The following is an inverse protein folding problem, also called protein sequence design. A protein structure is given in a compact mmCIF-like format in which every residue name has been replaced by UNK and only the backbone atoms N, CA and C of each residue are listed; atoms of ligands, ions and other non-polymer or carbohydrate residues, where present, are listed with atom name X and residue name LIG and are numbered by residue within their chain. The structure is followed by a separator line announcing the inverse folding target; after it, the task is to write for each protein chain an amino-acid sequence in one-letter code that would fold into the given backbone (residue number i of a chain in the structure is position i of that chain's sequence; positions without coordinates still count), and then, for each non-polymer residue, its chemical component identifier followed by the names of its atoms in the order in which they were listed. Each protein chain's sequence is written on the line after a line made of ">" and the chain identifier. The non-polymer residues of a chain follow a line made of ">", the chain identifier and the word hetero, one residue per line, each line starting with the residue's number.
data_IF_157230856705
#
_entry.id   IF_157230856705
#
_cell.length_a   1.000
_cell.length_b   1.000
_cell.length_c   1.000
_cell.angle_alpha   90.00
_cell.angle_beta   90.00
_cell.angle_gamma   90.00
#
_symmetry.space_group_name_H-M   'P 1'
#
loop_
_entity.id
_entity.type
_entity.pdbx_description
1 polymer ?
#
# COMPACT_ATOMS: atom_id res chain seq x y z
N UNK A 1 6.37 38.15 -31.98
CA UNK A 1 5.01 38.99 -31.72
C UNK A 1 4.63 38.40 -30.08
N UNK A 2 4.98 38.91 -28.84
CA UNK A 2 4.95 39.83 -28.61
C UNK A 2 3.72 40.16 -28.14
N UNK A 3 3.13 40.17 -27.12
CA UNK A 3 2.74 41.74 -26.30
C UNK A 3 2.70 41.07 -24.88
N UNK A 4 3.06 41.73 -23.59
CA UNK A 4 2.63 42.34 -22.31
C UNK A 4 1.57 43.46 -22.74
N UNK A 5 0.35 44.03 -21.82
CA UNK A 5 0.93 45.27 -21.68
C UNK A 5 0.83 45.48 -20.20
N UNK A 6 1.64 46.21 -19.73
CA UNK A 6 1.86 47.57 -19.35
C UNK A 6 0.86 48.73 -19.42
N UNK A 7 0.23 49.52 -18.53
CA UNK A 7 1.32 50.32 -17.39
C UNK A 7 0.12 51.65 -17.08
N UNK A 8 0.77 51.49 -15.35
CA UNK A 8 0.72 52.99 -15.22
C UNK A 8 -0.68 53.97 -14.78
N UNK A 9 -0.29 55.57 -14.09
CA UNK A 9 0.93 55.72 -13.33
C UNK A 9 0.50 56.63 -11.88
N UNK A 10 0.92 57.01 -10.96
CA UNK A 10 1.07 57.80 -10.26
C UNK A 10 -0.51 58.40 -10.05
N UNK A 11 0.34 58.91 -7.92
CA UNK A 11 -0.10 60.33 -7.85
C UNK A 11 0.97 60.59 -6.86
N UNK A 12 2.08 61.72 -7.42
CA UNK A 12 3.45 62.23 -6.49
C UNK A 12 2.45 63.57 -6.48
N UNK A 13 2.85 64.03 -4.67
CA UNK A 13 2.90 65.48 -4.73
C UNK A 13 2.56 65.76 -3.06
N UNK A 14 4.43 66.08 -2.52
CA UNK A 14 5.58 67.38 -2.20
C UNK A 14 4.84 68.12 -1.34
N UNK A 15 5.94 68.90 -0.47
CA UNK A 15 5.38 69.21 0.68
C UNK A 15 6.54 68.93 1.83
N UNK A 16 7.73 69.88 1.69
CA UNK A 16 8.79 70.31 2.40
C UNK A 16 8.50 70.70 3.60
N UNK A 17 9.74 71.25 4.48
CA UNK A 17 9.54 71.63 5.70
C UNK A 17 9.58 73.11 6.18
N UNK A 18 9.18 72.74 7.65
CA UNK A 18 9.42 74.14 8.23
C UNK A 18 9.29 74.03 9.55
N UNK A 19 10.50 74.00 10.46
CA UNK A 19 10.28 74.21 11.68
C UNK A 19 9.95 75.69 12.27
N UNK A 20 9.17 75.54 13.59
CA UNK A 20 9.26 76.90 14.48
C UNK A 20 8.86 76.01 16.46
N UNK A 21 9.78 76.25 17.11
CA UNK A 21 9.34 76.36 18.43
C UNK A 21 8.74 75.43 19.25
N UNK A 22 9.59 74.54 20.19
CA UNK A 22 9.43 75.07 21.91
C UNK A 22 8.62 75.26 22.36
N UNK A 23 7.62 74.48 23.06
CA UNK A 23 7.69 75.03 24.65
C UNK A 23 5.88 74.29 24.87
N UNK A 24 5.82 73.05 25.62
CA UNK A 24 5.71 72.63 26.74
C UNK A 24 5.86 71.49 27.25
N UNK A 25 6.22 72.09 28.27
CA UNK A 25 6.64 71.01 29.52
C UNK A 25 5.13 70.89 30.24
N UNK A 26 4.86 69.57 30.69
CA UNK A 26 3.44 69.39 31.16
C UNK A 26 4.31 67.82 31.11
N UNK A 27 3.86 67.34 32.63
CA UNK A 27 4.41 65.92 33.24
C UNK A 27 3.51 65.06 33.04
N UNK A 28 3.52 63.74 33.02
CA UNK A 28 2.73 63.11 33.88
C UNK A 28 3.74 61.50 32.91
N UNK A 29 3.93 60.35 34.33
CA UNK A 29 4.22 59.43 34.12
C UNK A 29 3.38 58.10 33.80
N UNK A 30 4.14 57.34 33.40
CA UNK A 30 2.74 56.00 33.07
C UNK A 30 1.99 55.52 33.32
N UNK A 31 0.79 55.53 33.44
CA UNK A 31 -0.55 55.32 33.31
C UNK A 31 -0.67 54.49 33.88
N UNK A 32 -0.19 53.26 34.36
CA UNK A 32 -0.41 51.98 35.26
C UNK A 32 -2.54 51.71 35.59
N UNK A 33 -2.90 51.39 34.35
CA UNK A 33 -4.49 51.53 34.66
C UNK A 33 -4.87 50.27 35.90
N UNK A 34 -5.10 50.51 36.98
CA UNK A 34 -5.16 48.97 37.57
C UNK A 34 -6.40 48.56 36.95
N UNK A 35 -5.89 47.11 37.01
CA UNK A 35 -6.28 45.46 36.43
C UNK A 35 -7.74 45.63 36.98
N UNK A 36 -9.26 45.62 36.42
CA UNK A 36 -10.27 45.62 37.06
C UNK A 36 -10.14 44.01 37.12
N UNK A 37 -10.93 44.15 38.63
CA UNK A 37 -11.01 42.72 39.23
C UNK A 37 -11.68 41.20 38.39
N UNK A 38 -12.84 42.04 37.60
CA UNK A 38 -13.01 41.63 36.64
C UNK A 38 -12.60 40.75 35.24
N UNK A 39 -11.35 41.58 35.27
CA UNK A 39 -10.64 40.80 34.48
C UNK A 39 -9.57 40.29 34.30
N UNK A 40 -8.92 40.25 35.97
CA UNK A 40 -7.77 39.39 36.58
C UNK A 40 -8.54 38.11 36.95
N UNK A 41 -9.27 37.85 37.41
CA UNK A 41 -10.89 36.90 37.63
C UNK A 41 -10.86 35.80 36.20
N UNK A 42 -10.69 36.77 34.87
CA UNK A 42 -11.31 36.29 33.92
C UNK A 42 -9.92 35.39 33.05
N UNK A 43 -8.95 36.14 33.23
CA UNK A 43 -7.20 35.31 33.21
C UNK A 43 -7.13 34.10 33.98
N UNK A 44 -7.67 34.48 35.22
CA UNK A 44 -7.07 33.35 36.32
C UNK A 44 -7.81 31.93 35.57
N UNK A 45 -9.14 32.67 35.40
CA UNK A 45 -10.69 31.25 35.02
C UNK A 45 -9.57 30.36 33.68
N UNK A 46 -8.88 31.25 32.82
CA UNK A 46 -8.86 30.55 31.54
C UNK A 46 -7.73 29.67 32.06
N UNK A 47 -6.79 30.59 32.52
CA UNK A 47 -5.54 29.86 33.00
C UNK A 47 -5.75 28.25 33.64
N UNK A 48 -6.76 28.26 35.05
CA UNK A 48 -7.09 27.16 35.19
C UNK A 48 -8.21 26.17 34.52
N UNK A 49 -8.80 26.57 33.33
CA UNK A 49 -9.15 25.91 32.58
C UNK A 49 -8.85 25.32 31.14
N UNK A 50 -7.54 25.69 31.05
CA UNK A 50 -6.68 25.32 30.17
C UNK A 50 -5.59 24.11 31.04
N UNK A 51 -5.44 24.60 32.06
CA UNK A 51 -4.61 23.42 33.26
C UNK A 51 -5.38 22.27 33.21
N UNK A 52 -6.40 22.06 33.69
CA UNK A 52 -7.50 21.45 33.57
C UNK A 52 -8.21 20.55 32.81
N UNK A 53 -7.18 21.00 30.92
CA UNK A 53 -7.66 20.54 29.65
C UNK A 53 -6.27 19.56 29.95
N UNK A 54 -5.31 19.76 30.06
CA UNK A 54 -3.74 19.60 30.23
C UNK A 54 -3.69 18.49 31.28
N UNK A 55 -4.27 18.40 32.86
CA UNK A 55 -4.15 17.38 33.18
C UNK A 55 -5.06 16.19 32.66
N UNK A 56 -6.49 16.22 31.67
CA UNK A 56 -6.88 14.82 31.18
C UNK A 56 -6.06 14.42 30.33
N UNK A 57 -5.29 15.57 29.43
CA UNK A 57 -4.43 14.66 28.20
C UNK A 57 -3.42 14.10 28.73
N UNK A 58 -2.49 14.55 30.34
CA UNK A 58 -1.22 13.82 30.70
C UNK A 58 -2.03 12.34 31.24
N UNK A 59 -3.04 12.75 31.79
CA UNK A 59 -3.90 11.10 32.43
C UNK A 59 -3.86 9.89 31.41
N UNK A 60 -4.18 10.40 30.20
CA UNK A 60 -4.37 9.79 28.92
C UNK A 60 -2.95 9.33 28.26
N UNK A 61 -2.06 9.82 28.93
CA UNK A 61 -0.78 9.02 28.14
C UNK A 61 0.35 8.80 29.21
N UNK A 62 -0.22 8.77 30.47
CA UNK A 62 0.67 8.51 32.07
C UNK A 62 0.56 6.77 32.18
N UNK A 63 1.83 5.98 32.45
CA UNK A 63 1.69 4.74 32.55
C UNK A 63 0.71 4.64 34.03
N UNK A 64 0.17 3.23 33.67
CA UNK A 64 -0.56 2.49 35.13
C UNK A 64 0.16 2.70 36.16
N UNK A 65 1.50 2.40 36.38
CA UNK A 65 2.53 2.63 37.52
C UNK A 65 2.51 3.83 37.86
N UNK A 66 2.69 4.95 37.30
CA UNK A 66 2.55 6.42 37.50
C UNK A 66 1.23 7.26 38.34
N UNK A 67 -0.12 6.20 37.07
CA UNK A 67 -1.24 6.65 38.08
C UNK A 67 -1.47 6.42 39.18
N UNK A 68 -1.42 5.07 39.88
CA UNK A 68 -1.74 4.57 40.85
C UNK A 68 -0.59 5.25 41.94
N UNK A 69 1.11 5.64 41.70
CA UNK A 69 1.56 6.56 42.71
C UNK A 69 0.59 7.90 43.20
N UNK A 70 0.91 8.43 41.45
CA UNK A 70 0.37 9.61 42.32
C UNK A 70 -1.53 9.43 42.70
N UNK A 71 -2.48 8.86 42.58
CA UNK A 71 -3.62 8.55 43.23
C UNK A 71 -3.55 8.19 44.75
N UNK A 72 -2.46 7.92 44.68
CA UNK A 72 -1.76 7.26 46.45
C UNK A 72 -1.48 8.32 46.87
N UNK A 73 -0.73 9.48 46.29
CA UNK A 73 -0.24 10.22 47.08
C UNK A 73 -1.34 11.52 47.12
N UNK A 74 -2.08 11.79 46.47
CA UNK A 74 -3.25 12.74 46.44
C UNK A 74 -4.47 12.00 47.06
N UNK A 75 -4.68 10.84 47.82
CA UNK A 75 -5.63 10.41 48.88
C UNK A 75 -4.90 10.88 50.38
N UNK A 76 -3.35 10.48 50.33
CA UNK A 76 -2.84 11.07 51.65
C UNK A 76 -2.71 12.46 51.65
N UNK A 77 -2.73 13.21 50.87
CA UNK A 77 -2.84 14.89 50.65
C UNK A 77 -4.57 15.16 51.15
N UNK A 78 -5.20 14.57 50.16
CA UNK A 78 -6.36 14.92 50.34
C UNK A 78 -6.99 14.70 52.43
N UNK A 79 -6.58 13.31 52.56
CA UNK A 79 -6.80 13.19 54.11
C UNK A 79 -6.48 14.42 55.15
N UNK A 80 -5.23 15.02 54.73
CA UNK A 80 -4.92 16.10 55.76
C UNK A 80 -5.87 17.25 55.52
N UNK A 81 -6.26 17.66 54.32
CA UNK A 81 -7.73 18.71 53.76
C UNK A 81 -8.87 18.26 54.60
N UNK A 82 -8.70 17.30 54.89
CA UNK A 82 -10.59 16.42 54.91
C UNK A 82 -11.61 17.41 53.70
N UNK A 83 -10.65 16.57 52.82
CA UNK A 83 -11.58 16.55 52.03
C UNK A 83 -11.55 15.39 50.69
N UNK A 84 -11.89 13.95 51.67
CA UNK A 84 -10.82 12.81 50.91
C UNK A 84 -12.32 12.14 50.15
N UNK A 85 -13.22 12.24 50.14
CA UNK A 85 -14.73 11.87 48.81
C UNK A 85 -14.44 12.21 47.71
N UNK A 86 -13.99 13.75 47.44
CA UNK A 86 -13.79 14.19 46.60
C UNK A 86 -12.55 13.92 45.87
N UNK A 87 -11.17 13.78 46.52
CA UNK A 87 -10.35 13.14 45.82
C UNK A 87 -10.42 11.53 45.32
N UNK A 88 -11.38 10.82 45.92
CA UNK A 88 -11.68 9.15 45.65
C UNK A 88 -12.39 9.64 44.18
N UNK A 89 -13.71 10.69 44.22
CA UNK A 89 -14.11 10.12 43.08
C UNK A 89 -13.62 10.77 41.63
N UNK A 90 -12.13 11.76 41.73
CA UNK A 90 -11.77 11.76 41.00
C UNK A 90 -10.77 10.69 40.81
N UNK A 91 -10.37 10.23 41.39
CA UNK A 91 -9.57 8.89 41.14
C UNK A 91 -10.02 7.90 39.91
N UNK A 92 -11.14 7.87 40.87
CA UNK A 92 -12.15 6.68 40.17
C UNK A 92 -12.55 7.15 38.26
N UNK A 93 -13.02 8.01 38.32
CA UNK A 93 -13.15 9.29 36.93
C UNK A 93 -11.80 9.28 35.88
N UNK A 94 -10.71 9.43 36.69
CA UNK A 94 -9.35 9.42 35.82
C UNK A 94 -8.92 7.71 35.62
N UNK A 95 -9.35 6.62 36.62
CA UNK A 95 -8.82 5.33 35.63
C UNK A 95 -10.01 4.92 35.29
N UNK A 96 -11.55 5.62 35.19
CA UNK A 96 -12.85 5.65 33.81
C UNK A 96 -11.95 5.77 32.30
N UNK A 97 -11.48 7.37 32.53
CA UNK A 97 -11.53 7.64 31.16
C UNK A 97 -10.02 7.01 30.60
N UNK A 98 -8.62 6.79 30.93
CA UNK A 98 -7.83 6.02 30.85
C UNK A 98 -7.90 4.55 30.44
N UNK A 99 -8.89 3.68 31.05
CA UNK A 99 -9.81 2.52 30.74
C UNK A 99 -10.46 2.86 28.99
N UNK A 100 -11.15 3.52 29.01
CA UNK A 100 -11.87 4.20 27.77
C UNK A 100 -10.84 4.58 26.50
N UNK A 101 -10.14 5.59 26.96
CA UNK A 101 -8.90 5.74 26.15
C UNK A 101 -8.14 4.76 25.66
N UNK A 102 -8.24 3.55 26.30
CA UNK A 102 -6.82 2.51 26.21
C UNK A 102 -7.48 1.74 25.46
N UNK A 103 -8.84 1.91 25.17
CA UNK A 103 -9.86 0.41 24.21
C UNK A 103 -9.65 1.36 23.53
N UNK A 104 -10.01 2.09 22.67
CA UNK A 104 -10.00 2.78 20.87
C UNK A 104 -8.46 2.66 20.54
N UNK A 105 -7.39 3.01 21.10
CA UNK A 105 -6.35 2.26 20.75
C UNK A 105 -5.55 1.16 19.96
N UNK A 106 -6.76 0.17 21.11
CA UNK A 106 -6.82 -1.20 20.74
C UNK A 106 -7.19 -1.82 19.42
N UNK A 107 -8.72 -1.17 19.78
CA UNK A 107 -9.54 -1.33 18.65
C UNK A 107 -8.71 -0.93 16.96
N UNK A 108 -8.22 0.37 16.99
CA UNK A 108 -8.00 1.30 15.75
C UNK A 108 -6.39 0.14 15.40
N UNK A 109 -5.27 0.05 16.34
CA UNK A 109 -4.47 -0.88 16.02
C UNK A 109 -4.67 -2.47 15.24
N UNK A 110 -5.75 -3.07 16.15
CA UNK A 110 -6.06 -4.45 15.60
C UNK A 110 -6.81 -3.87 14.12
N UNK A 111 -7.20 -2.75 13.81
CA UNK A 111 -8.42 -2.78 12.89
C UNK A 111 -6.91 -2.42 11.47
N UNK A 112 -6.11 -1.29 11.76
CA UNK A 112 -5.15 -1.31 10.88
C UNK A 112 -4.16 -2.26 10.28
N UNK A 113 -4.16 -3.57 11.36
CA UNK A 113 -3.53 -4.45 11.38
C UNK A 113 -4.39 -5.71 10.32
N UNK A 114 -5.70 -5.56 10.57
CA UNK A 114 -6.53 -6.16 9.94
C UNK A 114 -6.62 -5.82 8.57
N UNK A 115 -6.69 -4.74 8.17
CA UNK A 115 -6.79 -3.99 6.93
C UNK A 115 -5.62 -4.20 5.95
N UNK A 116 -4.44 -3.61 6.67
CA UNK A 116 -3.07 -4.41 6.14
C UNK A 116 -2.90 -5.93 5.81
N UNK A 117 -3.26 -6.76 6.65
CA UNK A 117 -3.42 -8.38 5.91
C UNK A 117 -3.96 -8.51 5.14
N UNK A 118 -5.29 -7.90 4.84
CA UNK A 118 -6.69 -8.15 3.77
C UNK A 118 -5.73 -7.63 2.16
N UNK A 119 -5.21 -6.34 2.41
CA UNK A 119 -4.00 -5.43 1.25
C UNK A 119 -3.01 -6.76 0.94
N UNK A 120 -2.72 -7.36 1.77
CA UNK A 120 -1.13 -8.06 1.94
C UNK A 120 -2.10 -9.48 0.67
N UNK A 121 -3.02 -9.97 1.56
CA UNK A 121 -3.27 -10.94 0.71
C UNK A 121 -4.25 -11.21 -0.73
N UNK A 122 -4.89 -9.53 -0.65
CA UNK A 122 -5.26 -9.42 -2.00
C UNK A 122 -4.31 -8.76 -3.47
N UNK A 123 -2.98 -8.38 -2.45
CA UNK A 123 -1.99 -8.45 -3.80
C UNK A 123 -1.85 -9.39 -3.71
N UNK A 124 -0.95 -10.68 -2.80
CA UNK A 124 -0.88 -11.70 -3.40
C UNK A 124 -1.68 -12.60 -4.04
N UNK A 125 -3.04 -12.77 -4.28
CA UNK A 125 -3.51 -12.92 -5.03
C UNK A 125 -4.03 -12.73 -6.42
N UNK A 126 -3.85 -11.47 -6.54
CA UNK A 126 -3.38 -10.86 -7.83
C UNK A 126 -2.17 -10.94 -8.74
N UNK A 127 -1.12 -10.77 -7.97
CA UNK A 127 0.11 -11.37 -8.51
C UNK A 127 -0.12 -13.07 -8.76
N UNK A 128 -0.57 -13.77 -8.22
CA UNK A 128 -0.80 -15.48 -8.30
C UNK A 128 -1.99 -15.55 -9.84
N UNK A 129 -2.41 -14.37 -9.27
CA UNK A 129 -3.38 -14.69 -10.88
C UNK A 129 -3.18 -13.97 -12.04
N UNK A 130 -2.31 -12.68 -12.10
CA UNK A 130 -1.18 -12.35 -12.65
C UNK A 130 -0.57 -13.56 -13.65
N UNK A 131 0.14 -13.98 -12.54
CA UNK A 131 1.46 -15.22 -12.95
C UNK A 131 0.43 -16.42 -13.43
N UNK A 132 -0.63 -17.05 -13.10
CA UNK A 132 -1.61 -17.75 -13.75
C UNK A 132 -2.38 -17.47 -15.54
N UNK A 133 -2.51 -15.98 -15.32
CA UNK A 133 -2.87 -15.58 -16.68
C UNK A 133 -1.38 -15.25 -17.24
N UNK A 134 -0.47 -15.28 -17.27
CA UNK A 134 1.04 -15.10 -17.94
C UNK A 134 1.00 -16.29 -18.06
N UNK A 135 0.70 -17.20 -17.11
CA UNK A 135 1.09 -19.09 -17.38
C UNK A 135 0.15 -19.66 -18.80
N UNK A 136 -1.23 -19.03 -18.66
CA UNK A 136 -2.28 -19.40 -19.74
C UNK A 136 -1.61 -18.97 -20.63
N UNK A 137 -1.18 -17.48 -20.85
CA UNK A 137 -0.75 -17.00 -22.46
C UNK A 137 0.22 -17.41 -23.32
N UNK A 138 0.97 -18.51 -22.49
CA UNK A 138 1.70 -19.09 -23.61
C UNK A 138 0.97 -20.50 -24.01
N UNK A 139 -0.09 -20.60 -23.63
CA UNK A 139 -0.45 -22.13 -24.07
C UNK A 139 -1.60 -21.37 -24.36
N UNK A 140 -2.27 -21.66 -26.24
CA UNK A 140 -3.56 -21.73 -26.31
C UNK A 140 -4.52 -22.16 -25.93
N UNK A 141 -5.39 -21.91 -25.17
CA UNK A 141 -6.63 -22.85 -23.99
C UNK A 141 -7.47 -23.65 -25.13
N UNK A 142 -7.64 -22.85 -26.04
CA UNK A 142 -8.30 -23.72 -27.09
C UNK A 142 -7.35 -24.90 -27.97
N UNK A 143 -6.36 -24.19 -28.41
CA UNK A 143 -5.42 -25.62 -28.72
C UNK A 143 -5.52 -27.26 -27.20
N UNK A 144 -5.49 -26.63 -26.43
CA UNK A 144 -5.73 -27.80 -25.17
C UNK A 144 -6.66 -28.64 -25.15
N UNK A 145 -7.64 -28.33 -25.17
CA UNK A 145 -9.32 -28.27 -25.12
C UNK A 145 -9.22 -29.02 -26.52
N UNK A 146 -8.83 -28.70 -27.39
CA UNK A 146 -9.01 -29.76 -28.78
C UNK A 146 -8.39 -30.64 -29.11
N UNK A 147 -7.16 -30.67 -28.30
CA UNK A 147 -5.94 -31.58 -28.53
C UNK A 147 -6.92 -32.88 -27.34
N UNK A 148 -7.17 -32.43 -26.43
CA UNK A 148 -7.95 -33.56 -25.30
C UNK A 148 -9.36 -33.62 -25.97
N UNK A 149 -9.62 -33.39 -26.37
CA UNK A 149 -11.11 -33.82 -27.37
C UNK A 149 -10.84 -34.80 -28.30
N UNK A 150 -9.70 -34.48 -29.08
CA UNK A 150 -9.32 -35.23 -30.26
C UNK A 150 -8.57 -36.63 -30.02
N UNK A 151 -7.53 -36.41 -28.57
CA UNK A 151 -7.40 -37.70 -27.80
C UNK A 151 -8.68 -38.83 -27.57
N UNK A 152 -9.83 -38.05 -26.73
CA UNK A 152 -10.92 -38.57 -26.38
C UNK A 152 -11.92 -39.30 -27.70
N UNK A 153 -12.05 -38.61 -28.82
CA UNK A 153 -12.57 -39.47 -29.79
C UNK A 153 -11.16 -40.31 -30.51
N UNK A 154 -10.03 -40.44 -30.28
CA UNK A 154 -9.18 -41.08 -30.82
C UNK A 154 -9.24 -42.42 -29.55
N UNK A 155 -9.07 -42.36 -28.71
CA UNK A 155 -9.59 -43.62 -27.69
C UNK A 155 -10.71 -44.63 -27.74
N UNK A 156 -11.87 -44.00 -28.69
CA UNK A 156 -12.82 -44.94 -29.23
C UNK A 156 -12.23 -45.79 -30.49
N UNK A 157 -11.63 -44.44 -31.57
CA UNK A 157 -11.70 -44.93 -32.80
C UNK A 157 -10.03 -45.75 -33.20
N UNK A 158 -9.18 -45.55 -32.44
CA UNK A 158 -7.71 -45.78 -32.48
C UNK A 158 -7.02 -45.55 -31.43
N UNK A 159 -6.98 -46.50 -30.31
CA UNK A 159 -6.48 -45.79 -29.36
C UNK A 159 -4.90 -45.80 -29.56
N UNK A 160 -4.23 -46.78 -30.66
CA UNK A 160 -2.61 -46.43 -30.36
C UNK A 160 -1.87 -45.11 -31.06
N UNK A 161 -3.10 -44.39 -31.75
CA UNK A 161 -2.84 -42.65 -31.91
C UNK A 161 -3.12 -41.74 -30.81
N UNK A 162 -4.35 -42.45 -29.75
CA UNK A 162 -4.62 -41.54 -28.67
C UNK A 162 -3.67 -41.39 -28.10
N UNK A 163 -2.71 -42.51 -27.45
CA UNK A 163 -1.26 -42.94 -26.56
C UNK A 163 -0.32 -42.08 -27.38
N UNK A 164 -0.39 -41.66 -28.69
CA UNK A 164 0.76 -40.97 -29.07
C UNK A 164 0.27 -39.60 -29.28
N UNK A 165 -0.79 -39.31 -29.28
CA UNK A 165 -0.93 -37.95 -29.56
C UNK A 165 -1.29 -37.23 -27.82
N UNK A 166 -1.51 -38.12 -26.56
CA UNK A 166 -1.07 -37.70 -25.03
C UNK A 166 0.06 -37.77 -24.88
N UNK A 167 1.16 -38.40 -25.24
CA UNK A 167 2.24 -38.63 -25.12
C UNK A 167 2.79 -37.76 -25.68
N UNK A 168 2.70 -36.88 -26.44
CA UNK A 168 2.69 -35.81 -27.50
C UNK A 168 2.68 -34.14 -26.39
N UNK A 169 1.16 -34.29 -25.92
CA UNK A 169 1.11 -33.19 -25.22
C UNK A 169 1.37 -33.38 -23.91
N UNK A 170 2.28 -34.57 -23.34
CA UNK A 170 2.46 -34.32 -21.92
C UNK A 170 4.20 -33.96 -22.56
N UNK A 171 4.84 -34.08 -23.30
CA UNK A 171 6.07 -33.84 -23.78
C UNK A 171 6.36 -32.44 -24.41
N UNK A 172 5.14 -31.44 -25.10
CA UNK A 172 4.41 -30.24 -25.21
C UNK A 172 4.66 -29.15 -24.02
N UNK A 173 3.81 -29.93 -22.91
CA UNK A 173 3.51 -29.33 -21.59
C UNK A 173 4.87 -29.37 -21.03
N UNK A 174 5.94 -30.56 -20.50
CA UNK A 174 6.97 -30.59 -20.07
C UNK A 174 8.04 -29.49 -20.93
N UNK A 175 7.96 -29.40 -22.13
CA UNK A 175 8.72 -28.27 -22.55
C UNK A 175 8.44 -26.64 -22.31
N UNK A 176 6.79 -26.72 -22.31
CA UNK A 176 6.45 -25.08 -22.09
C UNK A 176 6.55 -25.07 -20.13
N UNK A 177 7.19 -26.05 -19.64
CA UNK A 177 6.86 -25.21 -18.16
C UNK A 177 8.22 -24.97 -17.83
N UNK A 178 9.23 -24.66 -17.85
CA UNK A 178 10.80 -24.24 -17.86
C UNK A 178 11.14 -23.14 -18.21
N UNK A 179 10.13 -22.57 -19.19
CA UNK A 179 10.44 -21.40 -19.99
C UNK A 179 9.38 -20.31 -18.68
N UNK A 180 8.58 -20.96 -18.13
CA UNK A 180 7.40 -20.21 -17.49
C UNK A 180 7.98 -20.07 -15.70
N UNK A 181 9.14 -20.79 -15.07
CA UNK A 181 9.99 -20.73 -13.77
C UNK A 181 11.01 -19.41 -14.02
N UNK A 182 12.20 -19.78 -15.15
CA UNK A 182 12.85 -19.69 -14.86
C UNK A 182 13.48 -17.47 -14.84
N UNK A 183 12.57 -17.34 -15.50
CA UNK A 183 12.77 -15.69 -15.73
C UNK A 183 14.15 -15.31 -16.90
N UNK A 184 15.06 -16.15 -17.21
CA UNK A 184 15.70 -16.23 -18.14
C UNK A 184 15.41 -16.61 -19.45
N UNK A 185 16.34 -16.32 -20.34
CA UNK A 185 15.48 -16.37 -21.88
C UNK A 185 15.62 -17.86 -21.93
N UNK A 186 15.02 -18.19 -22.68
CA UNK A 186 14.99 -19.77 -23.29
C UNK A 186 16.70 -20.06 -24.31
N UNK A 187 16.79 -21.52 -24.22
CA UNK A 187 17.70 -21.40 -25.28
C UNK A 187 16.79 -22.15 -26.48
N UNK A 188 17.58 -22.19 -27.99
CA UNK A 188 17.05 -22.72 -29.00
C UNK A 188 16.69 -23.76 -28.64
N UNK A 189 17.61 -24.52 -28.19
CA UNK A 189 17.19 -26.43 -27.84
C UNK A 189 15.74 -26.37 -27.12
N UNK A 190 15.58 -25.50 -25.87
CA UNK A 190 14.21 -25.91 -25.69
C UNK A 190 13.01 -25.10 -26.29
N UNK A 191 13.40 -24.12 -27.44
CA UNK A 191 12.55 -23.84 -28.40
C UNK A 191 12.03 -25.00 -29.26
N UNK A 192 13.34 -25.75 -29.85
CA UNK A 192 12.47 -26.19 -30.47
C UNK A 192 12.23 -27.62 -30.40
N UNK A 193 12.55 -27.88 -29.01
CA UNK A 193 11.62 -29.31 -28.18
C UNK A 193 10.23 -28.48 -28.12
N UNK A 194 9.77 -27.64 -27.93
CA UNK A 194 8.53 -27.10 -27.67
C UNK A 194 8.29 -26.86 -29.06
N UNK A 195 8.29 -26.37 -29.91
CA UNK A 195 7.61 -26.61 -31.06
C UNK A 195 7.83 -28.49 -31.96
N UNK A 196 9.15 -29.28 -31.78
CA UNK A 196 8.67 -30.19 -32.29
C UNK A 196 7.41 -30.83 -31.63
N UNK A 197 7.16 -30.98 -30.29
CA UNK A 197 5.98 -31.53 -29.57
C UNK A 197 4.42 -31.23 -29.87
N UNK A 198 4.45 -29.95 -30.35
CA UNK A 198 3.87 -29.26 -31.21
C UNK A 198 3.18 -29.70 -32.36
N UNK A 199 4.51 -30.17 -33.05
CA UNK A 199 4.33 -30.45 -35.34
C UNK A 199 3.74 -32.08 -34.57
N UNK A 200 4.46 -32.75 -33.40
CA UNK A 200 3.66 -34.42 -33.65
C UNK A 200 2.82 -34.16 -33.07
N UNK A 201 2.08 -33.63 -31.87
CA UNK A 201 0.62 -33.53 -32.00
C UNK A 201 -0.48 -32.61 -33.39
N UNK A 202 0.30 -31.77 -33.87
CA UNK A 202 -0.42 -31.56 -35.53
C UNK A 202 -0.74 -32.64 -36.12
N UNK A 203 1.02 -33.28 -36.32
CA UNK A 203 1.30 -34.52 -37.44
C UNK A 203 0.12 -35.72 -37.03
N UNK A 204 -0.65 -35.92 -36.06
CA UNK A 204 -1.57 -36.81 -35.56
C UNK A 204 -3.42 -36.43 -35.67
N UNK A 205 -3.24 -34.84 -35.75
CA UNK A 205 -4.42 -34.19 -35.92
C UNK A 205 -4.83 -34.55 -37.72
N UNK A 206 -3.74 -34.29 -38.08
CA UNK A 206 -3.79 -33.93 -39.59
C UNK A 206 -3.72 -35.42 -40.56
N UNK A 207 -3.66 -36.59 -39.43
CA UNK A 207 -3.61 -37.80 -40.00
C UNK A 207 -2.26 -37.48 -40.58
N UNK A 208 -1.04 -37.58 -40.45
CA UNK A 208 0.41 -38.27 -41.39
C UNK A 208 0.41 -37.08 -42.64
N UNK A 209 -0.83 -36.11 -42.78
CA UNK A 209 0.27 -35.01 -44.02
C UNK A 209 0.76 -33.92 -43.66
N UNK A 210 0.84 -34.02 -42.55
CA UNK A 210 2.20 -33.39 -41.83
C UNK A 210 3.20 -33.98 -41.34
N UNK A 211 4.61 -33.93 -42.30
CA UNK A 211 5.81 -34.65 -41.93
C UNK A 211 6.69 -33.42 -41.72
N UNK A 212 6.94 -33.67 -39.94
CA UNK A 212 7.77 -32.39 -39.92
C UNK A 212 9.33 -32.79 -39.84
N UNK A 213 9.86 -31.69 -40.81
CA UNK A 213 11.29 -32.24 -40.53
C UNK A 213 12.37 -31.04 -39.53
N UNK A 214 13.19 -31.51 -38.66
CA UNK A 214 13.28 -30.56 -37.64
C UNK A 214 15.07 -31.04 -37.90
N UNK A 215 15.86 -29.56 -38.59
CA UNK A 215 17.57 -29.92 -38.27
C UNK A 215 17.70 -28.84 -37.83
N UNK A 216 18.64 -29.27 -36.56
CA UNK A 216 19.40 -28.43 -35.82
C UNK A 216 20.64 -28.41 -35.68
N UNK A 217 21.47 -28.00 -36.01
CA UNK A 217 23.21 -28.32 -35.63
C UNK A 217 23.57 -28.15 -34.17
N UNK A 218 24.02 -29.21 -33.50
CA UNK A 218 23.91 -29.52 -31.74
C UNK A 218 24.57 -28.35 -31.46
N UNK A 219 25.59 -27.25 -31.84
CA UNK A 219 25.85 -26.08 -31.08
C UNK A 219 25.40 -25.33 -31.10
N UNK A 220 24.40 -25.36 -31.75
CA UNK A 220 23.41 -23.66 -31.85
C UNK A 220 22.45 -24.79 -30.67
N UNK A 221 22.02 -25.34 -30.35
CA UNK A 221 20.96 -25.64 -29.18
C UNK A 221 20.37 -24.80 -27.91
N UNK A 222 22.62 -24.63 -27.57
CA UNK A 222 22.83 -24.16 -26.13
C UNK A 222 22.43 -22.90 -26.45
N UNK A 223 22.27 -21.92 -27.36
CA UNK A 223 22.04 -20.18 -27.99
C UNK A 223 21.12 -19.98 -26.86
N UNK A 224 20.89 -18.79 -26.80
CA UNK A 224 20.09 -17.91 -26.06
C UNK A 224 18.59 -17.65 -27.40
N UNK A 225 17.76 -18.08 -27.35
CA UNK A 225 16.77 -17.80 -28.41
C UNK A 225 15.75 -16.87 -27.58
N UNK A 226 15.09 -15.90 -28.46
CA UNK A 226 13.59 -15.18 -28.08
C UNK A 226 12.51 -16.26 -27.80
N UNK A 227 12.07 -16.24 -26.61
CA UNK A 227 10.78 -16.81 -26.48
C UNK A 227 9.60 -16.74 -27.88
N UNK A 228 8.88 -17.48 -28.27
CA UNK A 228 7.42 -17.62 -28.92
C UNK A 228 8.11 -16.99 -30.40
N UNK A 229 9.31 -16.80 -30.64
CA UNK A 229 9.38 -16.69 -32.27
C UNK A 229 9.35 -17.80 -33.28
N UNK A 230 10.18 -18.57 -32.89
CA UNK A 230 10.13 -19.94 -33.51
C UNK A 230 8.75 -20.40 -33.49
N UNK A 231 7.72 -20.44 -32.31
CA UNK A 231 6.30 -21.23 -32.31
C UNK A 231 5.51 -20.17 -33.07
N UNK A 232 5.20 -18.70 -33.31
CA UNK A 232 4.81 -17.96 -34.51
C UNK A 232 5.10 -18.19 -35.42
N UNK A 233 6.44 -18.62 -36.01
CA UNK A 233 6.62 -18.61 -37.43
C UNK A 233 6.35 -20.50 -37.54
N UNK A 234 5.65 -21.43 -37.11
CA UNK A 234 5.47 -22.49 -36.83
C UNK A 234 4.00 -22.42 -36.98
N UNK A 235 3.23 -21.89 -35.97
CA UNK A 235 1.71 -21.61 -36.56
C UNK A 235 1.52 -21.12 -37.62
N UNK A 236 2.25 -20.39 -38.93
CA UNK A 236 1.65 -20.22 -39.53
C UNK A 236 1.91 -20.39 -41.09
#
# INVERSE_FOLDING_TARGET
>A
MSRRPEGNPMNTDQGSPGTDNAAERGRSGPASRPMGIRQALREIRKGIVVMWWGFFDWVAVVSWKALLLVSFLGLILAGIFKIPILAFVLIIASFIIKVVAGGKRRAELTANEATKRAETEQLERTVLEARMEALQAQIEPHFLFNTLASIDQLIQTDPPRASRMQQSLIRYLRSAMPQMREGRRPTLGQQVDLCSAYLEIMSVRMEGRLQPVVNVPEGLKSAVFPSMMLQTLVEN
#
